data_IF_303668718430
#
_entry.id   IF_303668718430
#
_cell.length_a   1.000
_cell.length_b   1.000
_cell.length_c   1.000
_cell.angle_alpha   90.00
_cell.angle_beta   90.00
_cell.angle_gamma   90.00
#
_symmetry.space_group_name_H-M   'P 1'
#
loop_
_entity.id
_entity.type
_entity.pdbx_description
1 polymer ?
#
# COMPACT_ATOMS: atom_id res chain seq x y z
N UNK A 1 6.16 -47.50 -13.99
CA UNK A 1 5.70 -46.20 -13.01
C UNK A 1 6.73 -45.31 -13.28
N UNK A 2 6.31 -44.36 -13.27
CA UNK A 2 6.86 -42.62 -13.57
C UNK A 2 5.84 -41.66 -12.78
N UNK A 3 6.54 -40.99 -11.90
CA UNK A 3 5.68 -40.07 -11.30
C UNK A 3 6.01 -38.76 -11.97
N UNK A 4 5.42 -38.25 -12.85
CA UNK A 4 5.43 -36.92 -12.94
C UNK A 4 5.13 -35.35 -12.09
N UNK A 5 6.21 -34.72 -11.14
CA UNK A 5 5.67 -33.73 -10.37
C UNK A 5 5.48 -32.85 -11.51
N UNK A 6 4.21 -32.01 -11.20
CA UNK A 6 4.33 -30.37 -11.65
C UNK A 6 5.31 -29.47 -11.08
N UNK A 7 5.22 -28.24 -11.88
CA UNK A 7 6.11 -27.91 -11.73
C UNK A 7 5.99 -26.23 -11.22
N UNK A 8 6.20 -25.90 -9.97
CA UNK A 8 5.26 -24.52 -9.54
C UNK A 8 5.68 -23.01 -9.87
N UNK A 9 5.83 -23.30 -11.44
CA UNK A 9 5.70 -22.08 -12.34
C UNK A 9 4.91 -20.77 -11.90
N UNK A 10 5.06 -19.74 -11.05
CA UNK A 10 4.83 -18.60 -10.84
C UNK A 10 5.17 -17.54 -11.95
N UNK A 11 4.00 -17.16 -12.76
CA UNK A 11 4.51 -16.45 -13.82
C UNK A 11 4.45 -14.82 -13.68
N UNK A 12 5.94 -14.32 -12.50
CA UNK A 12 5.80 -12.88 -12.34
C UNK A 12 6.11 -12.19 -13.81
N UNK A 13 5.64 -11.31 -13.99
CA UNK A 13 5.76 -10.38 -15.09
C UNK A 13 7.23 -9.96 -14.78
N UNK A 14 8.43 -9.60 -15.73
CA UNK A 14 9.69 -9.64 -15.22
C UNK A 14 10.00 -7.97 -15.17
N UNK A 15 10.63 -7.35 -15.00
CA UNK A 15 10.78 -6.11 -14.58
C UNK A 15 11.12 -5.55 -16.08
N UNK A 16 11.00 -4.71 -16.56
CA UNK A 16 10.79 -3.90 -18.15
C UNK A 16 12.25 -3.22 -18.59
N UNK A 17 12.82 -3.65 -19.28
CA UNK A 17 14.33 -3.12 -19.29
C UNK A 17 14.08 -1.86 -20.23
N UNK A 18 14.50 -1.00 -19.65
CA UNK A 18 14.35 0.60 -20.51
C UNK A 18 14.51 0.74 -21.50
N UNK A 19 15.69 -0.03 -22.07
CA UNK A 19 16.82 -0.25 -23.43
C UNK A 19 16.12 -0.12 -24.61
N UNK A 20 14.18 -0.63 -24.99
CA UNK A 20 13.72 -0.98 -25.85
C UNK A 20 12.84 0.11 -26.29
N UNK A 21 13.43 1.67 -25.84
CA UNK A 21 11.90 2.47 -26.33
C UNK A 21 12.79 3.27 -27.32
N UNK A 22 13.49 2.86 -28.13
CA UNK A 22 14.71 3.45 -29.00
C UNK A 22 14.97 3.11 -30.63
N UNK A 23 13.09 2.81 -30.88
CA UNK A 23 13.28 2.17 -32.42
C UNK A 23 11.87 2.91 -33.05
N UNK A 24 11.46 3.67 -32.75
CA UNK A 24 10.74 4.69 -34.12
C UNK A 24 10.46 6.02 -33.82
N UNK A 25 11.16 6.78 -34.52
CA UNK A 25 11.43 7.85 -35.00
C UNK A 25 12.15 8.87 -35.49
N UNK A 26 12.60 8.39 -36.87
CA UNK A 26 13.39 9.08 -38.23
C UNK A 26 12.33 9.50 -39.09
N UNK A 27 11.73 10.58 -39.11
CA UNK A 27 11.30 11.33 -40.25
C UNK A 27 11.26 13.02 -39.74
N UNK A 28 11.85 13.99 -39.83
CA UNK A 28 11.49 14.76 -40.13
C UNK A 28 12.99 16.11 -40.13
N UNK A 29 13.33 16.59 -41.38
CA UNK A 29 14.21 17.39 -41.69
C UNK A 29 13.71 18.65 -41.12
N UNK A 30 14.66 19.52 -40.46
CA UNK A 30 15.84 20.41 -41.07
C UNK A 30 15.69 21.61 -40.90
N UNK A 31 15.81 22.58 -39.78
CA UNK A 31 16.01 23.95 -39.58
C UNK A 31 16.33 24.60 -39.50
N UNK A 32 18.00 24.87 -39.15
CA UNK A 32 19.12 25.39 -38.38
C UNK A 32 18.46 27.21 -38.02
N UNK A 33 19.44 27.49 -37.03
CA UNK A 33 20.12 28.59 -36.47
C UNK A 33 20.77 28.84 -35.25
N UNK A 34 22.28 29.32 -35.64
CA UNK A 34 23.13 29.10 -34.45
C UNK A 34 23.46 30.32 -33.86
N UNK A 35 24.76 30.11 -32.76
CA UNK A 35 25.05 31.21 -31.81
C UNK A 35 24.72 31.00 -30.32
N UNK A 36 25.43 31.14 -29.55
CA UNK A 36 26.75 31.50 -29.44
C UNK A 36 27.84 30.89 -27.98
N UNK A 37 28.70 30.33 -28.43
CA UNK A 37 29.71 30.04 -26.84
C UNK A 37 29.96 31.06 -25.43
N UNK A 38 29.84 30.53 -24.93
CA UNK A 38 31.17 30.65 -23.50
C UNK A 38 30.65 29.84 -22.18
N UNK A 39 32.09 29.34 -21.81
CA UNK A 39 32.37 29.32 -20.47
C UNK A 39 33.72 29.82 -20.41
N UNK A 40 34.04 29.74 -18.86
CA UNK A 40 34.68 29.27 -18.50
C UNK A 40 34.65 28.72 -17.13
N UNK A 41 35.90 27.94 -16.51
CA UNK A 41 36.50 27.10 -15.57
C UNK A 41 36.47 27.71 -14.26
N UNK A 42 36.87 27.21 -13.22
CA UNK A 42 37.72 26.63 -12.19
C UNK A 42 37.56 25.88 -11.20
N UNK A 43 38.61 24.97 -10.59
CA UNK A 43 38.45 23.74 -9.37
C UNK A 43 39.42 24.25 -8.97
N UNK A 44 39.45 23.68 -7.51
CA UNK A 44 40.63 23.93 -5.95
C UNK A 44 40.69 23.04 -5.33
N UNK A 45 41.27 22.15 -4.66
CA UNK A 45 41.03 20.95 -4.03
C UNK A 45 41.79 21.29 -2.77
N UNK A 46 42.03 20.32 -1.47
CA UNK A 46 42.34 20.86 -0.03
C UNK A 46 41.31 21.01 0.72
N UNK A 47 41.65 20.83 1.94
CA UNK A 47 42.37 19.38 2.69
C UNK A 47 41.50 18.96 3.98
N UNK A 48 41.82 18.30 4.85
CA UNK A 48 41.89 17.81 6.39
C UNK A 48 42.90 18.27 6.65
N UNK A 49 43.05 19.09 7.90
CA UNK A 49 43.43 17.94 9.32
C UNK A 49 41.72 18.24 9.95
N UNK A 50 42.07 17.42 11.48
CA UNK A 50 42.90 17.34 12.55
C UNK A 50 42.82 15.45 13.11
N UNK A 51 43.04 14.82 14.05
CA UNK A 51 42.97 13.89 15.02
C UNK A 51 42.95 14.51 16.65
N UNK A 52 42.24 14.48 17.65
CA UNK A 52 42.66 14.46 18.77
C UNK A 52 42.57 13.37 19.83
N UNK A 53 43.71 12.65 20.14
CA UNK A 53 43.74 11.71 21.17
C UNK A 53 44.45 12.43 22.38
N UNK A 54 44.30 11.65 23.99
CA UNK A 54 43.57 10.95 24.16
C UNK A 54 43.53 11.13 25.98
N UNK A 55 43.02 10.53 26.44
CA UNK A 55 42.92 9.93 27.79
C UNK A 55 42.81 8.96 28.94
N UNK A 56 43.02 8.13 29.26
CA UNK A 56 42.68 6.71 30.26
C UNK A 56 42.46 7.10 31.39
N UNK A 57 41.31 6.98 32.17
CA UNK A 57 41.59 6.38 33.57
C UNK A 57 40.39 5.23 33.83
N UNK A 58 40.84 3.92 34.40
CA UNK A 58 40.41 3.14 35.01
C UNK A 58 39.69 3.62 36.65
N UNK A 59 38.66 2.78 36.34
CA UNK A 59 38.56 2.16 37.90
C UNK A 59 37.64 1.15 37.80
N UNK A 60 37.54 -0.09 38.58
CA UNK A 60 37.03 -0.91 38.63
C UNK A 60 36.15 -1.53 40.10
N UNK A 61 34.80 -1.38 40.45
CA UNK A 61 34.34 -1.78 41.62
C UNK A 61 33.25 -2.60 41.16
N UNK A 62 32.78 -3.90 41.34
CA UNK A 62 31.91 -4.93 41.29
C UNK A 62 30.62 -4.09 42.13
N UNK A 63 29.22 -4.24 41.52
CA UNK A 63 28.00 -4.71 42.47
C UNK A 63 27.23 -5.46 41.45
N UNK A 64 26.99 -6.29 42.07
CA UNK A 64 25.69 -7.25 41.74
C UNK A 64 24.85 -6.52 41.72
N UNK A 65 23.95 -6.23 40.97
CA UNK A 65 22.65 -5.79 40.39
C UNK A 65 21.96 -6.65 39.29
N UNK A 66 21.11 -6.87 39.16
CA UNK A 66 19.66 -7.81 38.39
C UNK A 66 20.21 -6.64 36.76
N UNK A 67 20.70 -7.29 36.24
CA UNK A 67 20.69 -6.67 34.78
C UNK A 67 19.31 -7.58 33.90
N UNK A 68 18.12 -6.59 34.41
CA UNK A 68 17.19 -6.19 33.33
C UNK A 68 17.33 -6.54 32.05
N UNK A 69 17.35 -7.51 31.54
CA UNK A 69 17.45 -8.10 29.74
C UNK A 69 16.43 -6.86 29.70
N UNK A 70 16.66 -5.59 28.74
CA UNK A 70 16.21 -5.15 28.00
C UNK A 70 16.44 -5.83 26.73
N UNK A 71 15.59 -6.89 26.35
CA UNK A 71 15.22 -7.65 25.18
C UNK A 71 14.20 -6.47 24.44
N UNK A 72 14.54 -6.07 23.58
CA UNK A 72 13.72 -5.14 22.69
C UNK A 72 14.01 -6.13 21.68
N UNK A 73 13.15 -6.82 21.37
CA UNK A 73 12.79 -7.72 21.05
C UNK A 73 12.07 -7.37 19.70
N UNK A 74 12.82 -7.08 18.35
CA UNK A 74 12.42 -7.04 17.11
C UNK A 74 11.44 -7.55 16.77
N UNK A 75 9.99 -7.34 16.78
CA UNK A 75 8.62 -7.58 16.25
C UNK A 75 9.04 -7.57 14.86
N UNK A 76 8.73 -8.73 14.53
CA UNK A 76 8.56 -9.05 13.32
C UNK A 76 7.75 -8.67 12.27
N UNK A 77 8.68 -8.09 11.32
CA UNK A 77 7.51 -7.30 10.23
C UNK A 77 6.44 -8.02 9.97
N UNK A 78 5.25 -7.47 9.80
CA UNK A 78 4.30 -7.95 9.15
C UNK A 78 4.34 -7.83 7.73
N UNK A 79 3.64 -8.85 7.14
CA UNK A 79 3.52 -8.76 5.52
C UNK A 79 2.49 -8.49 4.72
N UNK A 80 2.95 -8.08 3.83
CA UNK A 80 1.04 -7.42 3.25
C UNK A 80 1.43 -7.23 1.64
N UNK A 81 -0.11 -7.98 1.13
CA UNK A 81 -0.10 -7.94 -0.18
C UNK A 81 -1.23 -6.73 -0.27
N UNK A 82 -0.96 -5.70 -1.33
CA UNK A 82 -1.53 -4.96 -2.13
C UNK A 82 -2.48 -4.99 -3.04
N UNK A 83 -3.58 -4.71 -3.22
CA UNK A 83 -4.34 -4.99 -4.36
C UNK A 83 -4.96 -3.89 -5.02
N UNK A 84 -4.47 -3.88 -6.25
CA UNK A 84 -4.83 -2.45 -7.22
C UNK A 84 -5.67 -2.74 -8.34
N UNK A 85 -6.59 -1.88 -9.07
CA UNK A 85 -7.20 -1.70 -10.23
C UNK A 85 -6.96 -0.18 -10.93
N UNK A 86 -5.75 0.64 -10.88
CA UNK A 86 -5.46 1.70 -11.24
C UNK A 86 -4.29 2.00 -11.00
N UNK A 87 -4.68 3.59 -10.72
CA UNK A 87 -3.07 4.58 -10.72
C UNK A 87 -2.24 4.27 -9.16
N UNK A 88 -2.79 3.32 -8.16
CA UNK A 88 -2.43 2.90 -6.95
C UNK A 88 -1.58 4.15 -6.00
N UNK A 89 -2.41 5.29 -5.80
CA UNK A 89 -1.93 6.13 -5.39
C UNK A 89 -1.99 6.07 -3.22
N UNK A 90 -3.15 5.19 -2.87
CA UNK A 90 -3.24 4.40 -1.56
C UNK A 90 -2.28 3.32 -1.33
N UNK A 91 -1.90 2.89 -2.51
CA UNK A 91 -0.61 1.67 -2.16
C UNK A 91 0.76 2.43 -2.33
N UNK A 92 0.66 3.55 -2.83
CA UNK A 92 1.78 4.75 -2.66
C UNK A 92 2.13 5.10 -1.23
N UNK A 93 0.93 6.08 -0.61
CA UNK A 93 1.24 6.16 0.45
C UNK A 93 1.18 4.87 1.77
N UNK A 94 0.71 3.69 1.19
CA UNK A 94 1.38 2.75 2.56
C UNK A 94 2.71 2.47 2.05
N UNK A 95 2.83 1.77 0.87
CA UNK A 95 4.26 1.63 0.81
C UNK A 95 5.08 3.09 1.33
N UNK A 96 5.47 3.92 0.70
CA UNK A 96 6.51 5.07 1.57
C UNK A 96 5.95 5.30 3.16
N UNK A 97 4.78 5.27 3.53
CA UNK A 97 4.85 4.41 5.05
C UNK A 97 5.56 3.49 5.60
N UNK A 98 5.42 2.13 5.27
CA UNK A 98 6.62 0.85 5.69
C UNK A 98 7.87 1.51 5.82
N UNK A 99 8.32 2.61 4.58
CA UNK A 99 9.76 2.85 5.14
C UNK A 99 10.59 2.86 6.62
N UNK A 100 11.67 2.81 6.61
CA UNK A 100 12.46 3.16 8.05
C UNK A 100 11.86 4.48 8.61
N UNK A 101 11.06 4.39 9.74
CA UNK A 101 10.61 5.56 10.78
C UNK A 101 9.09 6.20 10.00
N UNK A 102 9.21 5.67 8.89
CA UNK A 102 7.52 6.11 8.49
C UNK A 102 6.23 5.38 9.79
N UNK A 103 5.08 5.16 9.24
CA UNK A 103 4.16 5.56 10.29
C UNK A 103 3.78 4.25 10.25
N UNK A 104 3.75 2.89 9.32
CA UNK A 104 3.95 1.98 9.47
C UNK A 104 5.14 0.81 9.26
N UNK A 105 5.98 1.31 9.41
CA UNK A 105 7.16 0.90 9.16
C UNK A 105 7.39 -0.69 10.32
N UNK A 106 6.20 -1.30 11.08
CA UNK A 106 6.08 -2.23 11.95
C UNK A 106 5.50 -3.76 10.41
N UNK A 107 5.12 -3.02 9.05
CA UNK A 107 5.13 -3.73 8.00
C UNK A 107 5.95 -3.57 6.61
N UNK A 108 5.77 -4.60 5.98
CA UNK A 108 6.14 -4.78 4.70
C UNK A 108 5.71 -4.76 3.58
N UNK A 109 5.75 -4.17 2.51
CA UNK A 109 4.88 -4.75 1.35
C UNK A 109 5.96 -5.64 0.05
N UNK A 110 5.11 -6.83 0.35
CA UNK A 110 5.79 -7.75 -0.40
C UNK A 110 5.26 -8.71 -1.85
N UNK A 111 3.95 -8.03 -1.76
CA UNK A 111 3.49 -8.67 -3.27
C UNK A 111 2.60 -7.39 -3.51
N UNK A 112 2.48 -6.91 -4.64
CA UNK A 112 1.16 -6.10 -5.59
C UNK A 112 0.34 -7.33 -6.30
N UNK A 113 -1.18 -7.14 -5.80
CA UNK A 113 -1.91 -7.67 -6.64
C UNK A 113 -2.52 -6.78 -7.72
N UNK A 114 -2.74 -7.19 -9.04
CA UNK A 114 -3.69 -6.41 -10.24
C UNK A 114 -4.61 -6.97 -11.28
N UNK A 115 -5.64 -6.49 -11.30
CA UNK A 115 -6.30 -7.25 -12.68
C UNK A 115 -6.59 -6.45 -14.25
N UNK A 116 -5.12 -5.93 -13.72
CA UNK A 116 -4.95 -4.52 -14.93
C UNK A 116 -3.21 -4.69 -15.14
N UNK A 117 -2.36 -5.27 -16.11
CA UNK A 117 -0.94 -5.87 -15.61
C UNK A 117 -0.32 -4.36 -16.16
N UNK A 118 -0.55 -3.47 -16.36
CA UNK A 118 0.11 -2.01 -17.03
C UNK A 118 -0.87 -0.77 -16.28
N UNK A 119 -1.56 -1.34 -15.14
CA UNK A 119 -1.69 0.17 -14.43
C UNK A 119 -0.80 0.59 -13.61
N UNK A 120 -1.03 2.23 -13.38
CA UNK A 120 0.19 2.97 -12.27
C UNK A 120 0.86 2.21 -11.32
N UNK A 121 -0.17 1.40 -10.62
CA UNK A 121 0.26 0.88 -8.92
C UNK A 121 1.13 -0.21 -9.86
N UNK A 122 1.02 -0.81 -10.51
CA UNK A 122 2.22 -2.14 -11.46
C UNK A 122 2.85 -1.56 -11.82
N UNK A 123 3.38 -0.80 -11.90
CA UNK A 123 4.49 0.19 -12.48
C UNK A 123 4.94 0.64 -11.59
N UNK A 124 4.56 1.08 -10.82
CA UNK A 124 5.91 1.63 -9.27
C UNK A 124 5.76 0.58 -8.72
N UNK A 125 5.33 -0.80 -8.52
CA UNK A 125 5.56 -1.94 -7.87
C UNK A 125 6.77 -2.13 -8.31
N UNK A 126 6.69 -2.74 -9.95
CA UNK A 126 7.31 -2.92 -10.45
C UNK A 126 9.20 -1.95 -10.34
N UNK A 127 9.02 -0.64 -10.32
CA UNK A 127 10.17 0.17 -10.34
C UNK A 127 9.94 0.33 -8.87
N UNK A 128 9.92 0.13 -7.99
CA UNK A 128 10.32 -0.71 -6.13
C UNK A 128 11.02 -1.88 -5.60
N UNK A 129 11.07 -2.93 -7.20
CA UNK A 129 11.27 -4.03 -6.84
C UNK A 129 10.40 -4.72 -6.16
N UNK A 130 9.08 -4.88 -5.76
CA UNK A 130 7.90 -5.11 -5.52
C UNK A 130 7.15 -6.18 -6.41
N UNK A 131 7.64 -7.70 -6.26
CA UNK A 131 6.66 -8.34 -6.96
C UNK A 131 5.28 -8.42 -7.57
N UNK A 132 4.52 -8.40 -8.91
CA UNK A 132 3.67 -8.34 -9.34
C UNK A 132 2.75 -9.16 -10.06
N UNK A 133 1.73 -10.16 -9.14
CA UNK A 133 0.80 -10.65 -9.36
C UNK A 133 -0.53 -10.28 -10.08
N UNK A 134 -0.62 -10.82 -11.70
CA UNK A 134 -2.11 -10.48 -12.42
C UNK A 134 -3.06 -11.50 -11.83
N UNK A 135 -4.27 -11.08 -11.19
CA UNK A 135 -5.04 -11.89 -10.70
C UNK A 135 -6.46 -10.93 -10.72
N UNK A 136 -7.33 -11.65 -11.55
CA UNK A 136 -8.07 -13.12 -11.55
C UNK A 136 -7.46 -12.92 -13.39
N UNK A 137 -7.10 -14.38 -13.21
CA UNK A 137 -7.44 -15.29 -15.04
C UNK A 137 -9.12 -14.51 -15.22
N UNK A 138 -8.63 -13.99 -16.40
CA UNK A 138 -10.53 -13.59 -16.79
C UNK A 138 -10.29 -13.71 -18.55
N UNK A 139 -11.44 -13.51 -18.95
CA UNK A 139 -11.29 -13.20 -20.78
C UNK A 139 -10.45 -11.81 -21.14
N UNK A 140 -10.80 -11.09 -20.24
CA UNK A 140 -9.79 -10.16 -20.54
C UNK A 140 -8.03 -9.92 -19.88
N UNK A 141 -7.93 -10.67 -19.54
CA UNK A 141 -6.85 -11.25 -18.66
C UNK A 141 -6.44 -12.64 -18.71
N UNK A 142 -6.17 -13.44 -19.67
CA UNK A 142 -5.81 -14.72 -19.93
C UNK A 142 -5.03 -15.12 -19.25
N UNK A 143 -3.65 -14.45 -19.09
CA UNK A 143 -2.30 -14.31 -18.50
C UNK A 143 -2.67 -14.39 -16.90
N UNK A 144 -3.39 -14.36 -16.00
CA UNK A 144 -4.02 -14.14 -15.19
C UNK A 144 -3.83 -15.73 -13.98
N UNK A 145 -4.08 -15.40 -12.87
CA UNK A 145 -3.45 -16.56 -12.29
C UNK A 145 -5.40 -17.03 -11.94
N UNK A 146 -5.51 -18.52 -11.62
CA UNK A 146 -6.83 -18.74 -11.08
C UNK A 146 -6.88 -18.38 -9.03
N UNK A 147 -7.67 -18.17 -8.45
CA UNK A 147 -7.49 -17.86 -6.97
C UNK A 147 -6.74 -18.87 -6.35
N UNK A 148 -6.62 -20.33 -6.33
CA UNK A 148 -5.89 -21.20 -6.01
C UNK A 148 -4.48 -21.34 -5.63
N UNK A 149 -4.05 -20.51 -7.12
CA UNK A 149 -2.51 -20.06 -7.12
C UNK A 149 -2.40 -18.63 -6.61
N UNK A 150 -3.12 -17.60 -6.79
CA UNK A 150 -3.00 -16.38 -5.42
C UNK A 150 -3.01 -17.42 -4.44
N UNK A 151 -3.83 -17.91 -3.66
CA UNK A 151 -3.80 -18.22 -2.21
C UNK A 151 -1.99 -19.05 -1.92
N UNK A 152 -1.76 -19.73 -3.00
CA UNK A 152 -0.55 -20.48 -2.84
C UNK A 152 0.31 -19.43 -2.79
N UNK A 153 0.66 -18.52 -4.41
CA UNK A 153 1.58 -17.34 -3.89
C UNK A 153 1.67 -16.85 -2.85
N UNK A 154 0.58 -16.16 -1.62
CA UNK A 154 0.11 -15.57 -0.75
C UNK A 154 0.99 -16.12 0.77
N UNK A 155 0.43 -17.12 0.40
CA UNK A 155 1.23 -18.45 1.57
C UNK A 155 2.59 -18.42 1.73
N UNK A 156 3.29 -18.24 0.06
CA UNK A 156 4.90 -18.72 -0.03
C UNK A 156 5.34 -17.76 0.53
N UNK A 157 5.08 -16.53 0.22
CA UNK A 157 5.30 -15.07 0.50
C UNK A 157 5.21 -14.98 2.19
N UNK A 158 4.48 -15.66 2.66
CA UNK A 158 3.70 -15.36 3.83
C UNK A 158 3.24 -14.00 4.17
N UNK A 159 2.17 -13.76 3.54
CA UNK A 159 0.99 -12.60 3.82
C UNK A 159 0.86 -12.84 4.88
N UNK A 160 0.54 -11.58 5.59
CA UNK A 160 0.23 -11.44 7.14
C UNK A 160 -1.67 -11.05 6.54
N UNK A 161 -1.70 -9.52 5.78
CA UNK A 161 -2.28 -8.90 5.49
C UNK A 161 -3.10 -8.76 3.82
N UNK A 162 -4.36 -8.34 3.46
CA UNK A 162 -4.11 -7.81 1.93
C UNK A 162 -4.96 -6.91 2.55
N UNK A 163 -4.45 -6.07 1.90
CA UNK A 163 -5.17 -4.47 1.77
C UNK A 163 -5.32 -4.00 0.25
N UNK A 164 -6.92 -4.08 0.27
CA UNK A 164 -7.08 -3.54 -1.46
C UNK A 164 -7.23 -1.97 -1.39
N UNK A 165 -6.44 -1.41 -2.06
CA UNK A 165 -6.42 0.03 -2.57
C UNK A 165 -6.99 0.40 -4.18
N UNK A 166 -8.04 0.52 -4.18
CA UNK A 166 -8.97 0.54 -5.50
C UNK A 166 -9.01 -0.21 -5.79
N UNK A 167 -9.18 -1.56 -5.46
CA UNK A 167 -9.28 -2.73 -6.40
C UNK A 167 -10.79 -2.78 -6.65
N UNK A 168 -11.36 -3.42 -8.01
CA UNK A 168 -12.46 -2.93 -8.57
C UNK A 168 -12.76 -4.77 -9.08
N UNK A 169 -12.42 -5.99 -8.52
CA UNK A 169 -13.01 -6.93 -8.66
C UNK A 169 -13.93 -7.48 -6.94
N UNK A 170 -14.68 -8.37 -6.97
CA UNK A 170 -15.17 -8.93 -6.00
C UNK A 170 -14.22 -10.10 -5.50
N UNK A 171 -13.78 -10.23 -4.29
CA UNK A 171 -12.85 -10.68 -3.93
C UNK A 171 -13.35 -12.05 -3.50
N UNK A 172 -12.88 -13.34 -4.27
CA UNK A 172 -13.37 -14.87 -3.62
C UNK A 172 -13.18 -15.20 -1.97
N UNK A 173 -14.61 -15.64 -2.08
CA UNK A 173 -14.89 -15.95 -0.89
C UNK A 173 -13.54 -17.46 -0.29
N UNK A 174 -12.87 -17.95 -0.77
CA UNK A 174 -11.86 -19.00 -0.52
C UNK A 174 -10.62 -18.16 -0.22
N UNK A 175 -10.05 -16.39 -0.63
CA UNK A 175 -9.57 -15.48 0.05
C UNK A 175 -9.88 -14.98 1.23
N UNK A 176 -11.13 -14.80 1.25
CA UNK A 176 -12.06 -13.98 2.32
C UNK A 176 -11.94 -15.29 3.71
N UNK A 177 -12.30 -16.66 3.55
CA UNK A 177 -12.20 -17.59 4.34
C UNK A 177 -10.50 -17.70 4.60
N UNK A 178 -9.54 -17.28 4.16
CA UNK A 178 -8.21 -17.88 4.54
C UNK A 178 -7.19 -16.79 4.98
N UNK A 179 -8.21 -15.66 4.76
CA UNK A 179 -7.85 -14.54 5.80
C UNK A 179 -8.76 -13.85 6.71
N UNK A 180 -9.20 -14.41 7.56
CA UNK A 180 -10.48 -14.07 8.29
C UNK A 180 -10.07 -12.97 8.99
N UNK A 181 -10.51 -11.90 9.32
CA UNK A 181 -10.08 -10.77 9.62
C UNK A 181 -8.93 -10.40 8.76
N UNK A 182 -8.27 -10.52 8.15
CA UNK A 182 -7.02 -9.71 7.87
C UNK A 182 -7.05 -9.59 6.18
N UNK A 183 -8.19 -9.04 5.91
CA UNK A 183 -8.57 -8.24 4.44
C UNK A 183 -9.17 -7.04 4.74
N UNK A 184 -8.19 -5.94 4.45
CA UNK A 184 -9.06 -4.25 4.55
C UNK A 184 -9.27 -3.84 3.46
N UNK A 185 -10.01 -3.13 2.96
CA UNK A 185 -10.59 -2.13 1.94
C UNK A 185 -10.59 -0.77 2.30
N UNK A 186 -10.03 0.24 1.69
CA UNK A 186 -10.99 1.47 1.28
C UNK A 186 -11.88 1.86 0.53
N UNK A 187 -12.83 2.36 1.08
CA UNK A 187 -14.33 3.12 -0.11
C UNK A 187 -14.22 4.15 0.35
N UNK A 188 -14.81 5.11 -1.25
CA UNK A 188 -14.69 6.51 -1.29
C UNK A 188 -16.17 7.34 -0.65
N UNK A 189 -16.86 6.61 0.04
CA UNK A 189 -17.49 6.95 1.01
C UNK A 189 -17.99 7.12 2.54
N UNK A 190 -18.54 7.37 3.32
CA UNK A 190 -19.41 7.28 4.38
C UNK A 190 -20.36 5.90 4.27
N UNK A 191 -19.40 4.21 4.52
CA UNK A 191 -20.23 3.46 4.57
C UNK A 191 -21.20 3.61 5.79
N UNK A 192 -22.30 2.95 5.86
CA UNK A 192 -23.05 2.29 4.73
C UNK A 192 -23.73 2.94 3.09
N UNK A 193 -23.62 4.70 3.47
CA UNK A 193 -24.34 4.84 2.50
C UNK A 193 -23.07 4.85 1.08
N UNK A 194 -23.59 4.99 -0.13
CA UNK A 194 -22.60 4.84 -1.61
C UNK A 194 -21.95 3.65 -1.34
N UNK A 195 -21.98 2.76 -0.59
CA UNK A 195 -21.28 1.60 -0.80
C UNK A 195 -22.14 0.47 -1.89
N UNK A 196 -20.96 -0.29 -1.69
CA UNK A 196 -21.98 -2.12 -2.85
C UNK A 196 -21.68 -1.61 -4.35
N UNK A 197 -22.34 -3.04 -4.59
CA UNK A 197 -21.47 -3.10 -6.11
C UNK A 197 -22.27 -2.00 -7.33
N UNK A 198 -21.12 -1.30 -7.80
CA UNK A 198 -21.76 -0.34 -8.81
C UNK A 198 -21.05 0.99 -8.52
N UNK A 199 -20.71 1.26 -6.72
CA UNK A 199 -19.99 2.34 -6.28
C UNK A 199 -18.42 2.50 -6.07
N UNK A 200 -18.19 2.83 -7.15
CA UNK A 200 -16.65 3.01 -7.88
C UNK A 200 -16.03 3.86 -8.60
N UNK A 201 -15.03 4.50 -7.66
CA UNK A 201 -14.57 5.77 -8.36
C UNK A 201 -14.95 7.17 -8.72
N UNK A 202 -14.66 7.68 -9.28
CA UNK A 202 -16.12 8.62 -9.54
C UNK A 202 -17.72 8.92 -9.74
N UNK A 203 -17.99 7.32 -9.76
CA UNK A 203 -19.13 7.14 -9.30
C UNK A 203 -20.06 7.23 -8.18
N UNK A 204 -19.34 7.22 -7.31
CA UNK A 204 -19.60 7.58 -5.66
C UNK A 204 -19.66 9.27 -5.39
N UNK A 205 -18.70 9.92 -5.41
CA UNK A 205 -18.55 11.03 -5.68
C UNK A 205 -20.05 12.04 -6.09
N UNK A 206 -19.97 11.56 -7.80
CA UNK A 206 -21.21 11.51 -8.78
C UNK A 206 -22.64 11.27 -7.80
N UNK A 207 -22.98 9.94 -6.73
CA UNK A 207 -23.92 9.51 -6.31
C UNK A 207 -24.20 10.35 -4.94
N UNK A 208 -22.72 10.76 -4.43
CA UNK A 208 -23.12 12.05 -2.74
C UNK A 208 -23.54 12.80 -3.39
N UNK A 209 -23.13 13.98 -4.51
CA UNK A 209 -23.63 15.53 -4.78
C UNK A 209 -24.82 15.04 -5.24
N UNK A 210 -25.27 14.08 -6.10
CA UNK A 210 -26.65 14.21 -6.64
C UNK A 210 -27.61 13.79 -5.61
N UNK A 211 -27.55 13.28 -4.30
CA UNK A 211 -28.50 13.25 -3.41
C UNK A 211 -28.32 14.27 -2.67
N UNK A 212 -27.37 15.44 -2.79
CA UNK A 212 -27.75 16.29 -1.60
C UNK A 212 -26.82 16.20 -0.53
N UNK A 213 -26.02 15.35 -0.18
CA UNK A 213 -25.40 15.48 0.72
C UNK A 213 -24.55 16.71 1.35
N UNK A 214 -24.28 16.98 2.25
CA UNK A 214 -23.79 17.63 2.67
C UNK A 214 -21.98 16.99 3.29
N UNK A 215 -22.11 15.62 3.43
CA UNK A 215 -20.66 15.16 3.91
C UNK A 215 -20.76 13.86 3.51
N UNK A 216 -19.39 13.82 3.16
CA UNK A 216 -18.61 11.98 2.58
C UNK A 216 -17.03 12.19 3.24
N UNK A 217 -16.30 11.79 2.31
CA UNK A 217 -15.35 10.99 3.38
C UNK A 217 -14.94 9.61 2.99
N UNK A 218 -13.98 8.91 3.14
CA UNK A 218 -13.50 7.67 3.10
C UNK A 218 -14.03 6.65 4.47
N UNK A 219 -14.58 5.27 3.96
CA UNK A 219 -14.34 4.22 4.89
C UNK A 219 -13.12 3.26 4.79
N UNK A 220 -12.56 2.50 5.34
CA UNK A 220 -11.70 1.43 6.08
C UNK A 220 -12.31 0.59 6.55
N UNK A 221 -12.56 -0.45 6.34
CA UNK A 221 -13.21 -1.72 6.79
C UNK A 221 -12.76 -2.69 6.32
N UNK A 222 -12.74 -3.74 7.10
CA UNK A 222 -12.53 -5.49 6.64
C UNK A 222 -13.47 -5.95 5.74
N UNK A 223 -12.98 -6.78 4.98
CA UNK A 223 -13.92 -7.47 3.80
C UNK A 223 -14.35 -8.51 4.15
N UNK A 224 -15.42 -8.97 3.35
CA UNK A 224 -16.40 -10.05 3.89
C UNK A 224 -17.12 -10.68 2.09
N UNK A 225 -17.64 -11.42 2.31
CA UNK A 225 -18.07 -12.22 0.74
C UNK A 225 -18.75 -11.43 -0.03
N UNK A 226 -19.35 -9.59 0.46
CA UNK A 226 -20.00 -8.69 -0.29
C UNK A 226 -19.39 -7.60 -0.55
N UNK A 227 -19.60 -6.50 -1.18
CA UNK A 227 -19.24 -5.24 -1.30
C UNK A 227 -19.49 -4.24 -0.70
N UNK A 228 -18.46 -3.96 0.31
CA UNK A 228 -18.76 -2.97 1.32
C UNK A 228 -19.60 -2.76 2.70
N UNK A 229 -19.88 -4.54 2.74
CA UNK A 229 -20.68 -4.68 3.74
C UNK A 229 -20.20 -4.83 5.41
N UNK A 230 -18.43 -4.97 4.95
CA UNK A 230 -18.07 -5.67 5.91
C UNK A 230 -18.20 -5.07 7.25
N UNK A 231 -17.32 -5.24 8.52
CA UNK A 231 -17.38 -3.90 9.53
C UNK A 231 -16.38 -3.17 9.57
N UNK A 232 -16.76 -1.38 9.50
CA UNK A 232 -16.26 -0.56 9.75
C UNK A 232 -14.97 -0.25 10.40
N UNK A 233 -13.96 -0.18 10.17
CA UNK A 233 -12.83 0.29 11.44
C UNK A 233 -12.38 1.27 11.40
N UNK A 234 -12.60 2.52 10.73
CA UNK A 234 -11.95 3.90 10.24
C UNK A 234 -12.95 4.76 9.38
N UNK A 235 -13.19 6.00 9.88
CA UNK A 235 -13.75 6.74 8.76
C UNK A 235 -13.04 8.29 9.06
N UNK A 236 -13.22 8.76 7.88
CA UNK A 236 -12.52 10.32 8.18
C UNK A 236 -13.89 11.37 7.47
N UNK A 237 -14.22 12.35 7.88
CA UNK A 237 -15.72 12.80 6.99
C UNK A 237 -15.12 14.29 6.69
N UNK A 238 -15.74 13.89 5.72
CA UNK A 238 -15.04 15.18 4.27
C UNK A 238 -16.12 15.89 3.80
N UNK A 239 -16.42 17.37 4.25
CA UNK A 239 -17.51 18.37 3.58
C UNK A 239 -17.80 18.19 2.30
N UNK A 240 -18.90 18.38 1.52
CA UNK A 240 -19.11 18.66 0.10
C UNK A 240 -19.58 20.45 0.23
N UNK A 241 -18.96 20.83 -0.44
CA UNK A 241 -19.35 21.77 -0.68
C UNK A 241 -20.44 22.51 -1.72
N UNK A 242 -20.90 23.65 -1.74
CA UNK A 242 -21.84 23.93 -2.81
C UNK A 242 -22.11 23.82 -4.22
N UNK A 243 -20.77 24.02 -4.50
CA UNK A 243 -20.13 24.72 -6.60
C UNK A 243 -19.31 23.13 -6.45
N UNK A 244 -18.78 21.98 -5.61
CA UNK A 244 -18.31 20.85 -5.86
C UNK A 244 -18.54 20.14 -7.09
N UNK A 245 -17.25 20.27 -7.80
CA UNK A 245 -17.98 18.73 -8.92
C UNK A 245 -17.32 17.54 -8.39
N UNK A 246 -17.70 16.47 -9.20
CA UNK A 246 -17.48 15.57 -8.57
C UNK A 246 -15.72 15.05 -8.44
N UNK A 247 -15.37 15.75 -9.35
CA UNK A 247 -13.80 15.38 -9.42
C UNK A 247 -12.87 16.43 -7.73
N UNK A 248 -13.50 17.37 -7.98
CA UNK A 248 -13.10 18.28 -6.71
C UNK A 248 -13.45 17.53 -5.52
N UNK A 249 -14.77 17.02 -5.10
CA UNK A 249 -15.01 16.05 -3.93
C UNK A 249 -13.64 14.66 -3.76
N UNK A 250 -13.45 14.44 -5.25
CA UNK A 250 -13.29 13.23 -5.10
C UNK A 250 -11.77 13.35 -5.00
N UNK A 251 -11.11 14.64 -5.32
CA UNK A 251 -9.32 14.83 -5.09
C UNK A 251 -9.63 15.24 -2.86
N UNK A 252 -10.89 15.82 -3.00
CA UNK A 252 -10.76 15.88 -1.31
C UNK A 252 -11.04 14.87 -0.36
N UNK A 253 -11.38 13.64 -0.90
CA UNK A 253 -11.74 11.87 -0.45
C UNK A 253 -10.67 11.38 -0.39
N UNK A 254 -9.74 11.64 -1.75
CA UNK A 254 -8.91 10.98 -1.86
C UNK A 254 -7.50 11.38 -0.90
N UNK A 255 -7.15 12.61 -0.47
CA UNK A 255 -6.31 13.53 0.54
C UNK A 255 -6.61 12.65 2.14
N UNK A 256 -7.50 12.29 2.37
CA UNK A 256 -8.31 11.63 3.51
C UNK A 256 -7.87 10.26 3.62
N UNK A 257 -8.47 9.52 2.35
CA UNK A 257 -7.78 8.16 2.23
C UNK A 257 -6.73 7.71 2.25
N UNK A 258 -5.60 8.68 2.06
CA UNK A 258 -3.77 8.56 2.03
C UNK A 258 -4.12 8.41 3.53
N UNK A 259 -4.39 8.94 4.50
CA UNK A 259 -4.04 9.09 6.09
C UNK A 259 -4.78 8.29 6.74
N UNK A 260 -6.33 7.82 6.23
CA UNK A 260 -6.77 7.29 7.24
C UNK A 260 -6.65 5.27 7.16
N UNK A 261 -5.80 5.00 5.57
CA UNK A 261 -5.55 4.23 5.29
C UNK A 261 -4.11 3.73 6.08
N UNK A 262 -3.49 4.64 5.68
CA UNK A 262 -1.73 4.45 6.46
C UNK A 262 -2.10 3.94 7.86
N UNK A 263 -3.00 5.10 8.97
CA UNK A 263 -3.43 4.65 10.18
C UNK A 263 -3.93 3.63 10.61
N UNK A 264 -4.92 2.87 9.56
CA UNK A 264 -5.52 1.34 9.93
C UNK A 264 -4.41 0.53 9.63
N UNK A 265 -3.67 0.85 8.48
CA UNK A 265 -2.49 -0.29 8.24
C UNK A 265 -1.23 -0.37 9.69
N UNK A 266 -0.89 0.80 9.80
CA UNK A 266 -0.28 0.95 11.08
C UNK A 266 -0.90 0.19 12.13
N UNK A 267 -1.90 0.66 12.36
CA UNK A 267 -2.48 -0.05 13.87
C UNK A 267 -2.89 -1.54 13.76
N UNK A 268 -2.99 -2.06 12.33
CA UNK A 268 -3.09 -3.42 12.07
C UNK A 268 -1.45 -4.24 11.58
N UNK A 269 -0.40 -3.50 11.74
CA UNK A 269 0.64 -4.03 11.96
C UNK A 269 1.44 -3.96 13.15
N UNK A 270 0.82 -2.98 13.99
CA UNK A 270 1.23 -2.79 15.57
C UNK A 270 0.67 -3.86 16.20
N UNK A 271 -0.06 -4.37 15.77
CA UNK A 271 -1.33 -5.56 16.73
C UNK A 271 -2.09 -4.79 17.98
N UNK A 272 -2.57 -3.30 17.41
CA UNK A 272 -3.44 -2.61 18.02
C UNK A 272 -4.84 -2.63 17.65
N UNK A 273 -5.18 -3.83 17.06
CA UNK A 273 -7.29 -4.14 16.87
C UNK A 273 -7.58 -4.63 17.47
N UNK A 274 -8.47 -4.60 18.11
CA UNK A 274 -9.17 -5.53 19.04
C UNK A 274 -11.02 -6.00 18.61
N UNK A 275 -11.38 -6.53 19.15
CA UNK A 275 -12.78 -7.18 18.61
C UNK A 275 -13.62 -7.26 19.60
N UNK A 276 -14.16 -5.91 19.63
CA UNK A 276 -15.58 -6.45 20.79
C UNK A 276 -16.41 -7.84 20.49
N UNK A 277 -16.97 -7.69 22.00
CA UNK A 277 -18.19 -9.10 21.63
C UNK A 277 -18.95 -9.39 20.89
N UNK A 278 -19.49 -8.04 20.40
CA UNK A 278 -20.36 -7.56 19.36
C UNK A 278 -20.09 -7.51 17.33
N UNK A 279 -18.96 -7.75 17.49
CA UNK A 279 -17.63 -8.25 16.72
C UNK A 279 -17.55 -6.73 16.09
N UNK A 280 -17.29 -5.83 16.55
CA UNK A 280 -17.16 -4.21 15.88
C UNK A 280 -15.75 -4.30 16.64
N UNK A 281 -14.94 -3.83 15.38
CA UNK A 281 -13.37 -3.79 15.99
C UNK A 281 -12.77 -2.65 15.96
N UNK A 282 -12.16 -2.29 17.42
CA UNK A 282 -11.75 -0.92 17.68
C UNK A 282 -10.03 -0.66 17.65
N UNK A 283 -9.52 0.19 16.84
CA UNK A 283 -8.40 0.82 17.33
C UNK A 283 -7.58 1.16 18.76
N UNK A 284 -6.84 0.39 19.43
CA UNK A 284 -6.53 1.01 20.86
C UNK A 284 -5.22 2.06 20.58
N UNK A 285 -5.50 2.76 21.12
CA UNK A 285 -4.38 3.88 21.20
C UNK A 285 -2.86 3.56 21.67
N UNK A 286 -1.97 4.29 20.82
CA UNK A 286 -0.32 4.62 21.31
C UNK A 286 0.36 4.77 22.93
N UNK A 287 -0.65 5.72 23.19
CA UNK A 287 -0.59 6.33 25.08
C UNK A 287 -1.48 5.56 25.54
N UNK A 288 -2.55 4.63 25.66
CA UNK A 288 -3.00 4.28 26.89
C UNK A 288 -3.83 2.97 26.33
N UNK A 289 -3.56 1.66 26.82
CA UNK A 289 -4.00 0.65 25.88
C UNK A 289 -5.50 0.35 26.41
N UNK A 290 -6.18 1.43 27.19
CA UNK A 290 -7.70 1.00 27.40
C UNK A 290 -8.08 2.16 26.93
N UNK A 291 -7.92 3.16 25.95
CA UNK A 291 -8.41 4.18 25.10
C UNK A 291 -8.47 3.76 23.94
N UNK A 292 -9.25 3.65 23.03
CA UNK A 292 -9.84 3.47 21.69
C UNK A 292 -9.58 4.60 20.95
N UNK A 293 -9.21 4.67 19.58
CA UNK A 293 -9.42 6.00 18.42
C UNK A 293 -10.34 5.80 17.35
#
# INVERSE_FOLDING_TARGET
AAVASPGSGLRYLPPINPAQKRQRSRSATAGAFATTRRQPRAAVACRRPHRVEAAAAARDSGGSGDSSHCSGGVRSRKRLAVFVSGGGSNFRSIHEATAAGGKASSGDVVALVTDKPGCGGAEYARRSGIPVVLFPRSKSAPEGVPTAQLLNALRDLRVDFVLLAAYLKLIPSELVQAYPRSVLNIHPSLLPAFGGKGYYGLKVHKAVIASGARYSGPTVHFVDEQFDTGRTLAQRVVPVLADDTPEQLAARVLHEEHHVYVEAVAALCEDRIVWREDGVPLIRTQTNPDAYA
#
